data_IF_701765276572
#
_entry.id   IF_701765276572
#
_cell.length_a   1.000
_cell.length_b   1.000
_cell.length_c   1.000
_cell.angle_alpha   90.00
_cell.angle_beta   90.00
_cell.angle_gamma   90.00
#
_symmetry.space_group_name_H-M   'P 1'
#
loop_
_entity.id
_entity.type
_entity.pdbx_description
1 polymer ?
#
# COMPACT_ATOMS: atom_id res chain seq x y z
N UNK A 1 -5.07 18.12 -9.28
CA UNK A 1 -6.89 17.18 -9.06
C UNK A 1 -6.56 16.40 -7.19
N UNK A 2 -7.25 17.18 -7.11
CA UNK A 2 -7.89 16.99 -5.62
C UNK A 2 -7.86 15.30 -5.54
N UNK A 3 -6.59 14.78 -4.12
CA UNK A 3 -6.15 13.64 -4.56
C UNK A 3 -6.93 13.32 -3.41
N UNK A 4 -8.39 12.76 -3.66
CA UNK A 4 -9.60 11.69 -2.39
C UNK A 4 -8.89 11.02 -1.85
N UNK A 5 -9.33 10.62 -0.68
CA UNK A 5 -9.51 9.08 0.03
C UNK A 5 -9.71 8.22 -0.49
N UNK A 6 -10.84 8.26 -1.63
CA UNK A 6 -11.52 7.53 -2.40
C UNK A 6 -10.66 7.04 -3.55
N UNK A 7 -10.19 7.94 -4.28
CA UNK A 7 -8.74 7.55 -5.70
C UNK A 7 -7.21 6.99 -4.98
N UNK A 8 -7.11 7.48 -3.41
CA UNK A 8 -5.99 6.41 -3.12
C UNK A 8 -5.98 5.39 -3.01
N UNK A 9 -7.49 5.00 -2.43
CA UNK A 9 -7.98 3.57 -2.33
C UNK A 9 -8.03 2.97 -3.04
N UNK A 10 -8.31 3.61 -4.58
CA UNK A 10 -8.50 2.92 -5.82
C UNK A 10 -6.90 1.94 -6.69
N UNK A 11 -6.05 3.29 -6.49
CA UNK A 11 -4.30 3.29 -6.54
C UNK A 11 -4.12 1.74 -6.17
N UNK A 12 -4.23 1.80 -4.88
CA UNK A 12 -3.63 0.65 -3.93
C UNK A 12 -3.44 -0.63 -4.71
N UNK A 13 -4.98 -0.90 -5.16
CA UNK A 13 -5.26 -2.44 -5.52
C UNK A 13 -4.53 -2.63 -7.03
N UNK A 14 -4.06 -1.35 -7.58
CA UNK A 14 -3.27 -1.42 -9.08
C UNK A 14 -2.00 -1.09 -8.87
N UNK A 15 -1.17 -1.09 -7.35
CA UNK A 15 0.00 -0.54 -7.07
C UNK A 15 0.90 -1.45 -7.29
N UNK A 16 2.18 -1.47 -8.10
CA UNK A 16 3.34 -2.90 -8.02
C UNK A 16 3.94 -2.83 -6.46
N UNK A 17 4.16 -3.84 -6.37
CA UNK A 17 4.19 -4.64 -5.12
C UNK A 17 5.37 -3.43 -4.32
N UNK A 18 6.60 -3.30 -5.41
CA UNK A 18 7.71 -2.75 -4.88
C UNK A 18 7.02 -1.21 -3.87
N UNK A 19 6.02 -0.50 -4.13
CA UNK A 19 5.79 0.57 -4.02
C UNK A 19 4.91 0.64 -3.41
N UNK A 20 3.68 -0.36 -3.14
CA UNK A 20 2.98 -0.80 -1.96
C UNK A 20 3.93 -1.13 -0.55
N UNK A 21 5.10 -1.56 -0.76
CA UNK A 21 6.38 -1.55 0.45
C UNK A 21 6.83 -0.47 1.09
N UNK A 22 6.98 0.44 -0.04
CA UNK A 22 7.92 1.70 0.23
C UNK A 22 6.63 2.84 0.90
N UNK A 23 5.30 2.80 0.30
CA UNK A 23 4.12 3.49 0.90
C UNK A 23 3.83 2.96 2.54
N UNK A 24 3.88 1.10 3.14
CA UNK A 24 3.83 1.05 4.18
C UNK A 24 5.07 1.26 5.20
N UNK A 25 5.59 1.01 4.71
CA UNK A 25 7.13 2.10 5.51
C UNK A 25 7.13 3.40 6.00
N UNK A 26 6.91 3.91 4.59
CA UNK A 26 6.29 5.32 4.73
C UNK A 26 5.40 6.35 5.78
N UNK A 27 4.63 5.61 5.70
CA UNK A 27 2.83 5.58 6.51
C UNK A 27 3.03 4.80 8.25
N UNK A 28 3.47 3.94 8.26
CA UNK A 28 3.91 3.03 9.69
C UNK A 28 5.14 2.98 10.35
N UNK A 29 5.99 3.51 9.36
CA UNK A 29 7.71 3.31 9.92
C UNK A 29 7.87 1.71 10.42
N UNK A 30 7.43 1.12 9.56
CA UNK A 30 7.29 -0.61 10.07
C UNK A 30 7.79 -1.46 8.88
N UNK A 31 8.13 -2.70 8.75
CA UNK A 31 8.29 -3.26 7.92
C UNK A 31 7.08 -4.15 7.44
N UNK A 32 6.32 -4.28 6.34
CA UNK A 32 4.80 -4.72 5.78
C UNK A 32 4.93 -5.94 6.47
N UNK A 33 3.67 -6.86 6.45
CA UNK A 33 3.89 -7.87 7.47
C UNK A 33 3.98 -9.10 5.87
N UNK A 34 4.91 -10.19 6.40
CA UNK A 34 5.05 -11.24 5.80
C UNK A 34 3.37 -11.59 4.92
N UNK A 35 3.40 -12.06 4.06
CA UNK A 35 2.26 -12.37 3.03
C UNK A 35 1.96 -13.11 3.99
N UNK A 36 0.44 -12.63 4.28
CA UNK A 36 -0.77 -13.81 5.24
C UNK A 36 -0.52 -15.00 3.61
N UNK A 37 0.40 -16.09 4.17
CA UNK A 37 0.03 -17.61 3.53
C UNK A 37 -0.91 -18.36 4.30
N UNK A 38 -2.36 -17.57 4.34
CA UNK A 38 -3.72 -18.94 3.80
C UNK A 38 -3.65 -19.33 2.73
N UNK A 39 -3.09 -20.10 2.72
CA UNK A 39 -3.47 -21.58 1.57
C UNK A 39 -4.83 -21.86 2.31
#
# INVERSE_FOLDING_TARGET
>A
MTDTIPARVAALKIMPMPELKAQWRALFETEPPPFNRRH
#
